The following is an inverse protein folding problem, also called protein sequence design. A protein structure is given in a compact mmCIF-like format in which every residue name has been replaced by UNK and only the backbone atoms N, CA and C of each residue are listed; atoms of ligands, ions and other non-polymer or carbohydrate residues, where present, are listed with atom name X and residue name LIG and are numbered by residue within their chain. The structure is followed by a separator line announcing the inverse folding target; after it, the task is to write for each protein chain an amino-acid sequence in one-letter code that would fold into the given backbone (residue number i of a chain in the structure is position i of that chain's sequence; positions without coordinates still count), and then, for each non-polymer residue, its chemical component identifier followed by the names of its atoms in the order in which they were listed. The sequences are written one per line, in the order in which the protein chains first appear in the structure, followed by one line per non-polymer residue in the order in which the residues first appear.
data_IF_515243351175
#
_entry.id   IF_515243351175
#
_cell.length_a   1.000
_cell.length_b   1.000
_cell.length_c   1.000
_cell.angle_alpha   90.00
_cell.angle_beta   90.00
_cell.angle_gamma   90.00
#
_symmetry.space_group_name_H-M   'P 1'
#
loop_
_entity.id
_entity.type
_entity.pdbx_description
1 polymer ?
#
# COMPACT_ATOMS: atom_id res chain seq x y z
N UNK A 1 37.28 25.62 14.36
CA UNK A 1 36.26 25.65 14.62
C UNK A 1 35.71 25.24 12.44
N UNK A 2 35.79 26.25 11.73
CA UNK A 2 35.05 26.28 10.70
C UNK A 2 35.80 25.18 9.49
N UNK A 3 36.61 24.88 9.53
CA UNK A 3 37.35 23.34 9.16
C UNK A 3 36.57 22.10 9.26
N UNK A 4 35.68 21.83 10.35
CA UNK A 4 35.07 20.79 10.51
C UNK A 4 33.63 21.14 10.04
N UNK A 5 33.08 22.26 9.83
CA UNK A 5 31.76 23.00 9.15
C UNK A 5 31.69 22.97 7.51
N UNK A 6 32.73 22.98 7.12
CA UNK A 6 33.68 22.43 5.47
C UNK A 6 33.50 21.30 5.55
N UNK A 7 34.27 20.94 6.25
CA UNK A 7 34.11 19.21 6.17
C UNK A 7 32.57 18.41 6.29
N UNK A 8 32.17 18.51 6.68
CA UNK A 8 30.92 18.36 7.33
C UNK A 8 29.67 18.92 5.42
N UNK A 9 29.49 20.01 5.37
CA UNK A 9 29.06 20.39 3.61
C UNK A 9 29.57 19.54 3.11
N UNK A 10 30.87 19.33 2.77
CA UNK A 10 31.26 18.30 1.37
C UNK A 10 30.86 17.19 2.02
N UNK A 11 30.76 16.37 3.04
CA UNK A 11 29.93 15.11 2.97
C UNK A 11 28.47 15.13 3.26
N UNK A 12 27.67 15.95 3.28
CA UNK A 12 26.41 16.40 2.45
C UNK A 12 26.30 16.46 1.56
N UNK A 13 27.41 17.34 0.65
CA UNK A 13 27.19 17.84 -0.80
C UNK A 13 27.36 16.21 -1.54
N UNK A 14 28.16 15.55 -0.95
CA UNK A 14 28.84 14.09 -1.08
C UNK A 14 27.90 12.92 -1.31
N UNK A 15 26.80 12.78 -0.01
CA UNK A 15 25.98 11.94 0.17
C UNK A 15 24.52 12.57 -0.95
N UNK A 16 24.12 13.89 -1.48
CA UNK A 16 23.18 14.38 -1.78
C UNK A 16 23.97 13.93 -3.36
N UNK A 17 25.00 14.01 -3.56
CA UNK A 17 25.53 13.69 -4.73
C UNK A 17 25.00 12.11 -5.27
N UNK A 18 25.49 11.18 -4.10
CA UNK A 18 25.24 9.63 -4.24
C UNK A 18 24.17 9.07 -4.36
N UNK A 19 23.28 9.80 -3.27
CA UNK A 19 21.97 9.63 -3.48
C UNK A 19 21.11 10.09 -4.41
N UNK A 20 20.94 10.94 -5.74
CA UNK A 20 20.93 11.52 -6.62
C UNK A 20 21.83 10.10 -8.13
N UNK A 21 22.55 10.21 -7.73
CA UNK A 21 23.24 9.34 -8.87
C UNK A 21 22.52 7.60 -8.65
N UNK A 22 22.45 7.06 -7.03
CA UNK A 22 21.30 6.00 -6.75
C UNK A 22 20.30 5.81 -7.66
N UNK A 23 19.68 6.75 -7.46
CA UNK A 23 17.75 7.57 -7.92
C UNK A 23 18.30 7.15 -9.61
N UNK A 24 19.48 7.46 -9.76
CA UNK A 24 19.91 7.55 -11.66
C UNK A 24 20.61 6.81 -11.80
N UNK A 25 20.66 5.42 -11.22
CA UNK A 25 21.09 3.70 -11.56
C UNK A 25 19.89 2.92 -12.18
N UNK A 26 19.00 4.11 -12.03
CA UNK A 26 17.61 3.18 -12.70
C UNK A 26 18.15 2.92 -14.22
N UNK A 27 18.57 2.17 -14.96
CA UNK A 27 19.09 1.50 -15.89
C UNK A 27 17.90 1.62 -17.58
N UNK A 28 17.63 2.77 -17.89
CA UNK A 28 16.77 2.89 -18.68
C UNK A 28 15.09 1.88 -18.41
N UNK A 29 14.36 2.98 -17.29
CA UNK A 29 13.03 2.77 -17.10
C UNK A 29 12.22 2.95 -18.84
N UNK A 30 11.79 2.40 -19.18
CA UNK A 30 10.73 2.63 -20.08
C UNK A 30 9.70 3.63 -19.73
N UNK A 31 10.17 4.50 -21.22
CA UNK A 31 8.88 5.95 -20.85
C UNK A 31 7.70 5.71 -20.44
N UNK A 32 7.21 6.16 -19.18
CA UNK A 32 6.08 6.18 -18.71
C UNK A 32 5.51 4.56 -17.58
N UNK A 33 6.44 4.23 -17.50
CA UNK A 33 6.50 2.96 -16.24
C UNK A 33 7.24 3.20 -15.12
N UNK A 34 7.59 2.52 -14.13
CA UNK A 34 7.76 2.71 -12.95
C UNK A 34 8.41 1.55 -13.03
N UNK A 35 9.61 0.97 -12.63
CA UNK A 35 10.12 -0.12 -12.21
C UNK A 35 9.92 -0.67 -10.97
N UNK A 36 9.37 -2.11 -10.18
CA UNK A 36 8.86 -2.22 -8.84
C UNK A 36 10.22 -2.61 -8.11
N UNK A 37 11.20 -3.32 -9.20
CA UNK A 37 12.61 -4.10 -8.57
C UNK A 37 12.33 -5.46 -8.50
N UNK A 38 11.02 -5.84 -8.64
CA UNK A 38 10.49 -7.45 -8.34
C UNK A 38 10.99 -8.01 -10.09
N UNK A 39 11.55 -9.04 -10.78
CA UNK A 39 11.89 -9.61 -11.74
C UNK A 39 10.37 -10.30 -12.27
N UNK A 40 9.67 -10.86 -11.18
CA UNK A 40 9.01 -11.44 -11.86
C UNK A 40 7.63 -10.31 -11.58
N UNK A 41 7.05 -9.57 -11.16
CA UNK A 41 6.54 -8.32 -11.07
C UNK A 41 6.29 -7.61 -12.43
N UNK A 42 7.68 -7.40 -12.31
CA UNK A 42 7.75 -6.60 -13.44
C UNK A 42 7.56 -7.11 -14.81
N UNK A 43 8.36 -8.25 -15.19
CA UNK A 43 7.56 -9.30 -16.26
C UNK A 43 6.08 -9.18 -16.49
N UNK A 44 5.35 -9.53 -15.34
CA UNK A 44 3.83 -9.68 -15.26
C UNK A 44 3.23 -7.93 -15.68
N UNK A 45 3.93 -7.13 -15.42
CA UNK A 45 3.27 -5.94 -15.62
C UNK A 45 3.47 -5.30 -17.25
N UNK A 46 4.48 -5.91 -18.42
CA UNK A 46 5.50 -5.99 -19.12
C UNK A 46 6.32 -4.49 -19.17
N UNK A 47 6.92 -4.32 -18.08
CA UNK A 47 8.19 -3.70 -17.80
C UNK A 47 8.09 -2.92 -16.64
N UNK A 48 7.19 -3.03 -15.65
CA UNK A 48 6.64 -2.42 -14.37
C UNK A 48 5.34 -1.96 -14.38
N UNK A 49 5.02 -0.95 -13.22
CA UNK A 49 3.74 -0.50 -12.84
C UNK A 49 3.73 1.04 -14.21
N UNK A 50 2.41 0.97 -14.81
CA UNK A 50 2.49 2.21 -15.76
C UNK A 50 2.20 3.30 -14.66
N UNK A 51 2.75 4.63 -15.18
CA UNK A 51 2.51 5.93 -14.86
C UNK A 51 1.35 6.66 -15.25
N UNK A 52 0.60 7.48 -14.99
CA UNK A 52 -0.51 8.29 -15.58
C UNK A 52 -1.58 7.36 -15.48
N UNK A 53 -1.65 6.60 -15.05
CA UNK A 53 -3.11 5.56 -14.96
C UNK A 53 -3.95 5.02 -13.61
N UNK A 54 -4.51 4.78 -13.13
CA UNK A 54 -5.54 5.08 -12.20
C UNK A 54 -5.15 3.06 -11.70
N UNK A 55 -4.60 3.25 -10.67
CA UNK A 55 -4.31 1.29 -9.72
C UNK A 55 -5.18 1.35 -8.57
N UNK A 56 -5.74 0.18 -8.17
CA UNK A 56 -6.48 -0.21 -7.40
C UNK A 56 -5.42 -1.04 -6.60
N UNK A 57 -5.81 -0.89 -5.27
CA UNK A 57 -4.95 -1.47 -3.80
C UNK A 57 -5.70 -1.92 -3.13
N UNK A 58 -6.29 -3.14 -2.43
CA UNK A 58 -7.42 -3.37 -1.69
C UNK A 58 -6.53 -4.18 -1.01
N UNK A 59 -6.78 -3.86 0.47
CA UNK A 59 -6.45 -4.63 2.01
C UNK A 59 -7.27 -6.23 1.53
N UNK A 60 -6.93 -6.60 1.69
CA UNK A 60 -7.59 -8.36 2.03
C UNK A 60 -8.55 -8.29 3.14
N UNK A 61 -7.91 -8.05 4.09
CA UNK A 61 -9.56 -7.77 5.28
C UNK A 61 -8.92 -6.46 5.51
N UNK A 62 -9.39 -6.39 6.60
CA UNK A 62 -9.85 -4.91 7.25
C UNK A 62 -8.70 -4.51 7.94
N UNK A 63 -8.20 -5.46 8.96
CA UNK A 63 -7.17 -5.39 9.33
C UNK A 63 -5.85 -5.10 8.94
N UNK A 64 -5.66 -5.77 7.63
CA UNK A 64 -4.57 -5.30 6.56
C UNK A 64 -4.58 -3.68 6.44
N UNK A 65 -5.16 -2.86 6.72
CA UNK A 65 -5.21 -1.51 5.92
C UNK A 65 -3.72 -0.92 6.72
N UNK A 66 -2.95 -1.56 7.53
CA UNK A 66 -1.99 -0.87 7.92
C UNK A 66 -0.71 -1.06 6.93
N UNK A 67 -1.28 -2.39 6.32
CA UNK A 67 -0.09 -2.99 5.61
C UNK A 67 -0.27 -2.59 4.18
N UNK A 68 -1.64 -2.73 3.77
CA UNK A 68 -1.96 -1.93 2.33
C UNK A 68 -1.79 -0.67 2.04
N UNK A 69 -1.80 0.13 3.27
CA UNK A 69 -1.07 1.27 3.34
C UNK A 69 0.48 1.87 3.31
N UNK A 70 1.14 0.84 4.15
CA UNK A 70 2.60 0.84 3.56
C UNK A 70 3.10 0.26 2.22
N UNK A 71 2.56 -0.40 1.62
CA UNK A 71 2.42 -1.13 0.10
C UNK A 71 2.28 0.33 -0.72
N UNK A 72 1.01 0.86 -0.32
CA UNK A 72 0.63 1.85 -1.29
C UNK A 72 2.33 3.21 -0.87
N UNK A 73 2.41 3.34 0.19
CA UNK A 73 3.44 4.25 0.14
C UNK A 73 5.03 4.12 -0.35
N UNK A 74 5.34 2.44 -0.23
CA UNK A 74 5.97 1.91 -1.25
C UNK A 74 6.15 2.38 -2.86
N UNK A 75 4.87 1.61 -3.32
CA UNK A 75 4.76 2.47 -4.76
C UNK A 75 4.42 3.75 -4.93
N UNK A 76 4.16 4.87 -4.18
CA UNK A 76 3.97 6.21 -4.42
C UNK A 76 5.94 6.24 -4.50
N UNK A 77 6.55 6.21 -3.59
CA UNK A 77 7.97 6.13 -3.45
C UNK A 77 8.85 6.30 -4.95
N UNK A 78 8.36 4.50 -4.97
CA UNK A 78 8.90 4.08 -6.23
C UNK A 78 8.25 4.82 -7.52
N UNK A 79 6.85 5.41 -7.53
CA UNK A 79 6.63 6.42 -8.18
C UNK A 79 7.32 7.53 -8.52
N UNK A 80 7.49 8.24 -7.44
CA UNK A 80 7.89 9.36 -7.73
C UNK A 80 6.97 10.83 -7.59
N UNK A 81 8.19 12.08 -7.37
CA UNK A 81 7.26 13.32 -7.05
C UNK A 81 6.36 13.40 -6.19
N UNK A 82 5.71 14.71 -6.19
CA UNK A 82 4.99 14.84 -4.94
C UNK A 82 3.84 13.93 -4.93
N UNK A 83 3.76 13.64 -3.31
CA UNK A 83 2.40 12.83 -2.91
C UNK A 83 1.89 13.81 -2.54
N UNK A 84 -0.01 13.48 -3.16
CA UNK A 84 -1.03 13.92 -2.53
C UNK A 84 -1.81 12.90 -2.19
N UNK A 85 -1.96 12.76 -0.20
CA UNK A 85 -2.95 11.61 0.30
C UNK A 85 -4.26 12.34 0.75
N UNK A 86 -5.20 11.70 -0.01
CA UNK A 86 -6.73 12.02 0.49
C UNK A 86 -7.59 10.88 1.02
N UNK A 87 -7.94 11.35 2.31
CA UNK A 87 -8.86 10.01 3.13
C UNK A 87 -10.05 10.70 3.28
N UNK A 88 -11.00 9.56 3.51
CA UNK A 88 -11.75 9.85 4.29
C UNK A 88 -11.87 10.52 5.79
N UNK A 89 -12.99 11.08 6.73
CA UNK A 89 -13.08 11.58 8.02
C UNK A 89 -13.26 10.33 8.38
N UNK A 90 -14.48 9.74 8.32
CA UNK A 90 -14.78 8.22 8.81
C UNK A 90 -13.13 7.30 8.36
N UNK A 91 -12.93 7.32 7.37
CA UNK A 91 -11.55 6.43 7.55
C UNK A 91 -10.46 6.55 8.36
N UNK A 92 -9.73 7.96 8.36
CA UNK A 92 -9.15 8.07 9.94
C UNK A 92 -9.88 7.62 11.43
N UNK A 93 -10.89 8.21 11.49
CA UNK A 93 -11.84 7.66 12.84
C UNK A 93 -11.64 5.82 13.26
N UNK A 94 -11.74 5.07 12.21
CA UNK A 94 -11.53 3.71 12.05
C UNK A 94 -10.91 3.02 11.60
N UNK A 95 -9.12 3.36 10.88
CA UNK A 95 -8.45 2.66 10.71
C UNK A 95 -7.47 3.95 11.29
N UNK A 96 -7.30 4.96 11.74
CA UNK A 96 -6.51 5.98 12.34
C UNK A 96 -5.50 6.38 11.58
N UNK A 97 -4.84 7.07 12.09
CA UNK A 97 -3.81 7.67 11.44
C UNK A 97 -3.16 7.64 10.16
N UNK A 98 -2.24 8.52 9.69
CA UNK A 98 -1.16 7.91 8.75
C UNK A 98 0.04 8.02 9.24
N UNK A 99 1.18 6.80 9.74
CA UNK A 99 1.55 6.98 11.13
C UNK A 99 3.01 7.47 10.77
N UNK A 100 3.65 8.37 10.69
CA UNK A 100 4.53 9.37 10.11
C UNK A 100 6.10 8.28 10.26
N UNK A 101 6.12 7.75 11.64
CA UNK A 101 7.33 7.28 11.50
C UNK A 101 7.07 5.83 10.62
N UNK A 102 6.00 5.00 10.65
CA UNK A 102 6.25 4.34 9.45
C UNK A 102 6.02 4.43 8.18
N UNK A 103 6.06 6.20 7.46
CA UNK A 103 6.31 6.33 6.68
C UNK A 103 8.17 6.31 6.84
N UNK A 104 8.45 7.07 7.31
CA UNK A 104 10.29 7.11 7.34
C UNK A 104 10.62 5.93 7.08
N UNK A 105 10.12 4.58 8.09
CA UNK A 105 10.60 2.99 7.80
C UNK A 105 10.44 2.65 6.40
N UNK A 106 9.35 3.13 5.57
CA UNK A 106 8.88 2.65 3.94
C UNK A 106 10.24 3.97 3.08
N UNK A 107 11.31 4.61 3.80
CA UNK A 107 11.65 5.30 3.12
C UNK A 107 11.30 7.04 2.71
N UNK A 108 9.77 6.89 2.98
CA UNK A 108 9.07 8.17 2.47
C UNK A 108 9.11 9.19 3.36
N UNK A 109 9.75 10.30 3.21
CA UNK A 109 10.09 11.60 4.06
C UNK A 109 8.42 12.15 4.12
N UNK A 110 7.74 12.20 5.68
CA UNK A 110 6.55 13.02 5.78
C UNK A 110 6.48 14.49 5.34
N UNK A 111 7.64 15.41 5.06
CA UNK A 111 7.76 16.34 3.99
C UNK A 111 6.87 16.39 2.81
N UNK A 112 7.24 15.35 1.84
CA UNK A 112 6.61 14.93 0.67
C UNK A 112 5.40 14.43 0.57
N UNK A 113 4.43 14.46 1.50
CA UNK A 113 3.59 14.04 1.76
C UNK A 113 2.48 15.28 2.04
N UNK A 114 1.36 15.74 0.97
CA UNK A 114 0.70 16.46 1.41
C UNK A 114 -0.70 15.52 1.56
N UNK A 115 -0.98 15.58 3.18
CA UNK A 115 -2.66 14.59 3.76
C UNK A 115 -3.77 15.59 3.59
N UNK A 116 -4.64 15.46 2.90
CA UNK A 116 -5.91 16.39 2.84
C UNK A 116 -7.06 14.82 3.95
N UNK A 117 -7.67 15.44 4.67
CA UNK A 117 -8.96 14.10 5.35
C UNK A 117 -9.78 15.14 4.97
N UNK A 118 -10.59 14.48 3.82
CA UNK A 118 -12.19 15.38 3.83
C UNK A 118 -13.45 14.67 4.60
N UNK A 119 -14.63 15.56 4.51
CA UNK A 119 -15.73 15.00 5.00
C UNK A 119 -16.47 13.67 4.33
N UNK A 120 -16.29 13.53 3.29
CA UNK A 120 -16.76 12.09 2.89
C UNK A 120 -16.06 11.49 1.35
N UNK A 121 -16.39 10.43 0.67
CA UNK A 121 -15.84 10.11 -0.36
C UNK A 121 -16.00 10.49 -1.59
N UNK A 122 -17.08 11.39 -1.83
CA UNK A 122 -17.27 12.43 -2.47
C UNK A 122 -16.97 13.84 -2.78
N UNK A 123 -16.21 14.20 -1.71
CA UNK A 123 -15.66 15.40 -1.26
C UNK A 123 -13.82 14.31 -1.83
N UNK A 124 -13.77 13.74 -1.13
CA UNK A 124 -12.46 12.82 -1.73
C UNK A 124 -11.98 12.77 -2.95
N UNK A 125 -13.08 12.17 -3.81
CA UNK A 125 -13.08 12.34 -5.23
C UNK A 125 -13.02 13.32 -6.06
N UNK A 126 -13.94 14.50 -5.78
CA UNK A 126 -13.52 15.66 -6.25
C UNK A 126 -12.31 16.51 -6.10
N UNK A 127 -11.46 16.31 -4.68
CA UNK A 127 -10.49 16.73 -4.79
C UNK A 127 -9.36 15.57 -5.13
N UNK A 128 -9.72 14.37 -5.37
CA UNK A 128 -8.94 13.69 -6.46
C UNK A 128 -8.90 14.25 -8.05
N UNK A 129 -10.07 14.44 -8.42
CA UNK A 129 -10.42 15.03 -9.89
C UNK A 129 -9.19 16.45 -10.03
N UNK A 130 -9.27 17.57 -9.06
CA UNK A 130 -8.74 18.62 -8.74
C UNK A 130 -7.17 18.64 -8.78
N UNK A 131 -6.75 17.27 -7.75
CA UNK A 131 -5.51 16.93 -7.89
C UNK A 131 -4.98 16.50 -8.86
N UNK A 132 -5.10 16.04 -9.79
CA UNK A 132 -5.17 15.45 -11.06
C UNK A 132 -4.88 16.43 -11.91
N UNK A 133 -5.11 17.45 -11.73
CA UNK A 133 -4.56 19.34 -12.60
C UNK A 133 -3.76 20.01 -12.25
N UNK A 134 -2.85 19.28 -11.57
CA UNK A 134 -1.92 19.63 -11.24
C UNK A 134 -0.54 19.24 -11.04
N UNK A 135 -0.03 20.07 -12.35
CA UNK A 135 1.41 19.86 -13.07
C UNK A 135 2.83 18.97 -11.94
N UNK A 136 2.78 19.63 -10.90
CA UNK A 136 3.66 19.32 -9.92
C UNK A 136 3.47 18.04 -8.79
N UNK A 137 2.60 17.54 -9.32
CA UNK A 137 2.06 16.31 -8.47
C UNK A 137 2.35 14.71 -9.16
N UNK A 138 3.57 13.95 -8.48
CA UNK A 138 3.15 12.71 -9.36
C UNK A 138 2.41 11.51 -8.96
N UNK A 139 1.92 11.60 -7.71
CA UNK A 139 1.05 10.48 -6.97
C UNK A 139 -0.08 10.82 -6.23
N UNK A 140 -1.30 10.34 -6.77
CA UNK A 140 -2.51 10.72 -5.71
C UNK A 140 -3.03 9.76 -5.16
N UNK A 141 -3.21 9.24 -4.00
CA UNK A 141 -3.69 8.65 -2.90
C UNK A 141 -5.05 9.09 -2.94
N UNK A 142 -5.65 7.63 -3.25
CA UNK A 142 -7.63 7.82 -2.74
C UNK A 142 -7.89 6.66 -2.43
N UNK A 143 -7.79 7.07 -0.89
CA UNK A 143 -8.30 6.45 0.48
C UNK A 143 -9.79 6.32 0.62
N UNK A 144 -10.22 5.49 0.09
CA UNK A 144 -11.82 4.65 0.24
C UNK A 144 -12.30 3.58 1.35
N UNK A 145 -12.76 3.84 2.27
CA UNK A 145 -13.36 3.23 3.07
C UNK A 145 -14.93 2.25 2.44
N UNK A 146 -15.15 1.01 2.83
CA UNK A 146 -16.24 0.02 2.36
C UNK A 146 -16.51 0.06 1.05
N UNK A 147 -17.54 0.13 0.30
CA UNK A 147 -17.87 0.54 -0.89
C UNK A 147 -18.73 1.85 -1.44
N UNK A 148 -18.30 2.84 -1.18
CA UNK A 148 -19.13 3.77 -1.09
C UNK A 148 -19.70 4.07 -2.42
N UNK A 149 -20.85 4.35 -2.42
CA UNK A 149 -21.48 4.68 -3.90
C UNK A 149 -21.03 5.72 -4.76
N UNK A 150 -20.23 6.91 -4.29
CA UNK A 150 -20.02 7.99 -5.06
C UNK A 150 -18.16 7.33 -5.75
N UNK A 151 -17.93 5.84 -5.50
CA UNK A 151 -16.88 5.42 -6.14
C UNK A 151 -18.01 4.73 -7.31
N UNK A 152 -18.00 4.60 -8.11
CA UNK A 152 -18.39 3.66 -8.66
C UNK A 152 -18.14 4.12 -11.07
N UNK A 153 -18.30 3.19 -11.54
CA UNK A 153 -17.77 2.47 -12.74
C UNK A 153 -17.16 4.02 -13.34
N UNK A 154 -18.78 4.55 -13.34
CA UNK A 154 -18.25 6.96 -13.87
C UNK A 154 -16.78 7.43 -13.11
N UNK A 155 -17.01 7.33 -12.24
CA UNK A 155 -16.03 8.00 -11.33
C UNK A 155 -14.97 7.81 -11.43
N UNK A 156 -14.54 5.92 -11.70
CA UNK A 156 -13.07 5.19 -12.00
C UNK A 156 -12.72 5.91 -13.23
N UNK A 157 -13.51 5.98 -14.19
CA UNK A 157 -13.51 6.23 -15.33
C UNK A 157 -12.88 7.79 -15.77
N UNK A 158 -13.56 8.49 -15.15
CA UNK A 158 -13.28 9.98 -15.23
C UNK A 158 -11.79 10.09 -14.33
N UNK A 159 -11.94 9.49 -13.41
CA UNK A 159 -10.29 9.70 -12.53
C UNK A 159 -9.48 9.18 -13.62
N UNK A 160 -9.34 7.67 -13.89
CA UNK A 160 -8.24 6.90 -15.15
C UNK A 160 -7.99 8.33 -15.97
N UNK A 161 -9.22 8.92 -16.60
CA UNK A 161 -9.50 9.40 -18.12
C UNK A 161 -8.36 11.30 -17.44
N UNK A 162 -8.12 11.63 -16.60
CA UNK A 162 -7.93 12.55 -15.70
C UNK A 162 -6.28 12.12 -15.59
N UNK A 163 -6.07 11.30 -15.15
CA UNK A 163 -4.62 10.41 -14.57
C UNK A 163 -3.60 10.57 -15.95
N UNK A 164 -5.00 9.86 -17.31
CA UNK A 164 -3.89 9.83 -18.35
C UNK A 164 -3.65 11.04 -19.02
N UNK A 165 -4.43 12.10 -19.28
CA UNK A 165 -4.39 13.34 -19.76
C UNK A 165 -3.22 14.26 -18.46
N UNK A 166 -3.06 14.23 -17.52
CA UNK A 166 -2.50 14.86 -16.81
C UNK A 166 -1.14 14.20 -16.35
N UNK A 167 -0.44 13.19 -16.64
CA UNK A 167 0.77 12.69 -15.78
C UNK A 167 0.35 11.81 -14.64
N UNK A 168 -0.22 12.16 -13.65
CA UNK A 168 -0.64 12.21 -12.28
C UNK A 168 -0.86 10.79 -12.64
N UNK A 169 0.06 10.12 -11.38
CA UNK A 169 -0.67 8.46 -11.21
C UNK A 169 -1.67 8.42 -10.09
N UNK A 170 -2.47 7.81 -10.30
CA UNK A 170 -3.40 7.61 -9.29
C UNK A 170 -3.61 6.75 -8.84
N UNK A 171 -3.77 6.19 -7.05
CA UNK A 171 -3.78 5.14 -6.57
C UNK A 171 -4.96 5.15 -5.48
N UNK A 172 -5.89 4.16 -6.13
CA UNK A 172 -6.86 4.17 -5.01
C UNK A 172 -7.18 2.99 -4.04
N UNK A 173 -6.55 3.64 -2.63
CA UNK A 173 -6.48 2.14 -1.92
C UNK A 173 -7.92 1.92 -1.04
N UNK A 174 -8.31 0.76 -1.58
CA UNK A 174 -9.63 0.12 -0.59
C UNK A 174 -9.57 -0.52 0.44
N UNK A 175 -10.11 -0.12 1.88
CA UNK A 175 -10.16 -0.95 2.68
C UNK A 175 -11.28 -1.38 2.91
N UNK A 176 -11.82 -2.72 3.46
CA UNK A 176 -12.45 -3.55 3.76
C UNK A 176 -13.75 -3.38 2.55
N UNK A 177 -13.40 -3.04 1.42
CA UNK A 177 -14.03 -2.94 0.28
C UNK A 177 -13.90 -4.44 -0.38
N UNK A 178 -15.40 -4.38 -1.69
CA UNK A 178 -15.35 -5.51 -2.35
C UNK A 178 -14.50 -5.49 -3.76
N UNK A 179 -13.63 -6.04 -4.46
CA UNK A 179 -13.46 -5.90 -5.52
C UNK A 179 -14.60 -5.89 -7.22
N UNK A 180 -14.86 -4.85 -7.35
CA UNK A 180 -16.04 -4.19 -8.31
C UNK A 180 -15.35 -3.98 -9.99
N UNK A 181 -16.55 -4.09 -10.86
CA UNK A 181 -15.97 -3.72 -12.10
C UNK A 181 -15.38 -1.60 -12.27
N UNK A 182 -14.44 -1.23 -12.29
CA UNK A 182 -13.81 -0.08 -12.22
C UNK A 182 -13.09 -0.37 -13.78
N UNK A 183 -12.19 1.06 -13.70
CA UNK A 183 -12.00 1.73 -15.14
C UNK A 183 -10.35 1.46 -14.92
N UNK A 184 -9.82 0.89 -13.63
CA UNK A 184 -8.49 1.16 -13.52
C UNK A 184 -7.58 0.44 -14.55
N UNK A 185 -6.05 0.45 -14.43
CA UNK A 185 -5.14 -0.16 -15.29
C UNK A 185 -4.93 -1.88 -14.61
N UNK A 186 -4.52 -1.67 -13.11
CA UNK A 186 -4.50 -3.14 -12.70
C UNK A 186 -5.19 -2.90 -11.53
N UNK A 187 -5.78 -4.09 -10.42
CA UNK A 187 -5.89 -4.25 -9.23
C UNK A 187 -5.23 -5.02 -8.68
N UNK A 188 -4.89 -4.74 -7.36
CA UNK A 188 -4.23 -5.67 -6.57
C UNK A 188 -5.07 -5.50 -5.28
N UNK A 189 -4.62 -7.28 -4.82
CA UNK A 189 -4.97 -7.71 -3.48
C UNK A 189 -3.68 -7.57 -2.23
N UNK A 190 -3.47 -7.20 -1.18
CA UNK A 190 -2.58 -7.03 -0.27
C UNK A 190 -2.72 -7.48 0.67
N UNK A 191 -1.89 -8.25 1.37
CA UNK A 191 -2.09 -8.81 3.08
C UNK A 191 -0.95 -8.46 3.64
N UNK A 192 -0.60 -8.48 4.88
CA UNK A 192 0.73 -9.37 6.04
C UNK A 192 1.31 -10.37 5.39
N UNK A 193 2.31 -10.18 5.02
CA UNK A 193 3.41 -11.37 5.06
C UNK A 193 4.00 -11.27 6.58
N UNK A 194 4.60 -12.65 6.90
CA UNK A 194 5.71 -12.63 8.02
C UNK A 194 6.63 -11.95 7.21
N UNK A 195 7.98 -11.23 8.17
CA UNK A 195 8.87 -10.59 7.70
C UNK A 195 10.15 -11.30 8.35
N UNK A 196 11.72 -11.91 7.71
CA UNK A 196 12.88 -12.32 8.28
C UNK A 196 13.27 -11.51 9.73
N UNK A 197 13.25 -11.80 9.94
CA UNK A 197 14.02 -11.80 11.61
C UNK A 197 15.16 -11.37 10.97
N UNK A 198 15.87 -10.03 11.40
CA UNK A 198 17.18 -9.73 11.44
C UNK A 198 18.11 -10.34 12.50
N UNK A 199 19.43 -9.89 12.81
CA UNK A 199 20.54 -9.61 14.01
C UNK A 199 19.80 -9.81 15.18
N UNK A 200 19.79 -10.48 16.13
CA UNK A 200 19.03 -10.22 17.70
C UNK A 200 17.74 -9.96 17.58
N UNK A 201 17.14 -11.00 16.62
CA UNK A 201 15.67 -10.90 16.66
C UNK A 201 14.55 -9.60 16.32
N UNK A 202 15.62 -8.59 15.62
CA UNK A 202 15.05 -7.39 15.52
C UNK A 202 13.75 -7.67 14.21
N UNK A 203 13.09 -6.30 14.50
CA UNK A 203 11.92 -6.98 13.09
C UNK A 203 12.76 -6.85 11.53
N UNK A 204 11.86 -7.76 10.79
CA UNK A 204 12.64 -7.60 9.32
C UNK A 204 12.22 -6.62 8.92
N UNK A 205 12.09 -6.74 7.12
CA UNK A 205 11.52 -5.82 6.55
C UNK A 205 10.77 -5.51 6.46
N UNK A 206 9.45 -4.66 5.83
CA UNK A 206 8.17 -4.89 5.79
C UNK A 206 7.84 -5.99 4.79
N UNK A 207 7.14 -7.29 4.82
CA UNK A 207 6.36 -7.98 4.15
C UNK A 207 5.13 -7.74 3.78
N UNK A 208 4.78 -8.00 1.94
CA UNK A 208 3.46 -8.45 1.83
C UNK A 208 3.42 -9.71 0.57
N UNK A 209 1.96 -10.33 1.01
CA UNK A 209 1.96 -11.16 -0.17
C UNK A 209 0.77 -10.07 -0.66
N UNK A 210 0.76 -10.47 -1.88
CA UNK A 210 0.11 -9.80 -3.14
C UNK A 210 -0.06 -10.35 -4.44
N UNK A 211 -1.10 -9.79 -4.92
CA UNK A 211 -2.23 -10.60 -5.80
C UNK A 211 -2.35 -9.85 -6.81
N UNK A 212 -1.93 -10.20 -8.37
CA UNK A 212 -2.68 -9.24 -9.08
C UNK A 212 -3.72 -9.81 -9.93
N UNK A 213 -5.28 -9.29 -8.88
CA UNK A 213 -6.69 -9.29 -9.23
C UNK A 213 -6.64 -9.25 -11.09
N UNK A 214 -6.40 -7.89 -11.45
CA UNK A 214 -6.81 -7.68 -12.31
C UNK A 214 -5.51 -6.70 -13.26
N UNK A 215 -5.48 -6.34 -14.81
CA UNK A 215 -4.79 -5.57 -15.29
C UNK A 215 -5.70 -5.52 -17.01
N UNK A 216 -5.09 -4.36 -17.52
CA UNK A 216 -5.61 -3.97 -18.68
C UNK A 216 -4.92 -4.66 -19.61
N UNK A 217 -4.88 -4.96 -21.22
CA UNK A 217 -4.25 -4.95 -21.73
C UNK A 217 -3.08 -6.36 -21.89
N UNK A 218 -2.96 -7.02 -20.79
CA UNK A 218 -1.92 -8.06 -20.18
C UNK A 218 -2.89 -9.17 -18.93
N UNK A 219 -2.56 -10.50 -19.52
CA UNK A 219 -2.79 -11.33 -18.62
C UNK A 219 -2.44 -11.13 -17.67
N UNK A 220 -3.88 -10.92 -16.37
CA UNK A 220 -3.99 -10.84 -14.53
C UNK A 220 -3.35 -12.31 -13.81
N UNK A 221 -3.50 -12.46 -12.80
CA UNK A 221 -2.90 -13.71 -12.60
C UNK A 221 -1.50 -13.91 -11.60
N UNK A 222 -0.84 -13.77 -10.47
CA UNK A 222 0.25 -13.85 -10.00
C UNK A 222 0.46 -13.82 -8.74
N UNK A 223 0.43 -14.37 -7.71
CA UNK A 223 0.67 -14.23 -6.12
C UNK A 223 2.36 -13.96 -6.10
N UNK A 224 2.72 -12.81 -4.97
CA UNK A 224 4.12 -13.16 -4.98
C UNK A 224 4.28 -12.71 -3.54
N UNK A 225 4.96 -13.18 -2.90
CA UNK A 225 5.30 -12.41 -1.36
C UNK A 225 6.78 -11.62 -1.60
N UNK A 226 6.61 -10.52 -1.15
CA UNK A 226 7.66 -9.62 -1.20
C UNK A 226 8.20 -8.94 0.31
N UNK A 227 9.15 -8.63 -0.04
CA UNK A 227 10.02 -7.86 1.10
C UNK A 227 10.26 -6.25 0.65
N UNK A 228 10.10 -5.05 0.87
CA UNK A 228 10.17 -4.10 1.36
C UNK A 228 12.27 -3.59 1.41
N UNK A 229 12.88 -3.26 0.46
CA UNK A 229 14.47 -2.51 0.47
C UNK A 229 14.28 -0.87 1.15
N UNK A 230 14.13 -0.50 1.61
CA UNK A 230 13.72 1.51 1.93
C UNK A 230 15.12 1.81 1.45
N UNK A 231 16.27 0.85 2.06
CA UNK A 231 17.39 2.25 0.67
C UNK A 231 17.71 1.59 -0.41
N UNK A 232 16.82 0.82 -0.83
CA UNK A 232 17.22 0.62 -2.81
C UNK A 232 15.66 1.46 -3.15
N UNK A 233 14.80 1.60 -1.92
CA UNK A 233 13.68 1.66 -2.67
C UNK A 233 12.67 0.86 -3.56
N UNK A 234 13.14 -1.11 -3.32
CA UNK A 234 12.57 -1.31 -4.59
C UNK A 234 11.74 -2.83 -3.59
N UNK A 235 10.82 -3.31 -3.95
CA UNK A 235 10.40 -4.80 -4.00
C UNK A 235 11.29 -5.94 -4.08
N UNK A 236 11.66 -6.72 -3.43
CA UNK A 236 13.12 -7.84 -3.13
C UNK A 236 11.97 -8.97 -2.94
N UNK A 237 12.00 -10.08 -3.40
CA UNK A 237 11.48 -11.63 -3.05
C UNK A 237 11.55 -11.64 -1.41
N UNK A 238 10.77 -12.04 -1.17
CA UNK A 238 10.38 -12.65 0.53
C UNK A 238 11.66 -13.83 0.24
N UNK A 239 12.44 -14.03 1.16
CA UNK A 239 13.48 -14.78 1.15
C UNK A 239 12.61 -16.16 2.09
N UNK A 240 11.99 -17.31 1.96
CA UNK A 240 10.99 -18.17 2.37
C UNK A 240 12.15 -18.77 3.47
N UNK A 241 11.58 -18.92 4.86
CA UNK A 241 12.55 -19.40 5.71
C UNK A 241 12.42 -21.00 5.25
N UNK A 242 13.22 -21.71 4.49
CA UNK A 242 13.52 -22.70 4.68
C UNK A 242 14.52 -23.68 5.58
N UNK A 243 13.37 -24.41 6.26
CA UNK A 243 14.17 -24.95 7.76
C UNK A 243 15.03 -26.04 7.19
N UNK A 244 16.34 -25.26 7.64
CA UNK A 244 17.42 -26.62 7.64
C UNK A 244 17.47 -27.00 9.12
N UNK A 245 16.57 -28.23 9.19
CA UNK A 245 17.02 -29.24 10.15
C UNK A 245 15.56 -30.37 9.99
N UNK A 246 16.51 -31.48 9.60
CA UNK A 246 16.09 -33.24 9.21
C UNK A 246 15.42 -33.25 10.64
N UNK A 247 14.24 -33.51 10.40
CA UNK A 247 13.35 -34.04 11.68
C UNK A 247 12.02 -34.04 11.33
N UNK A 248 11.03 -35.39 10.99
CA UNK A 248 9.74 -34.90 11.00
C UNK A 248 9.21 -34.38 12.22
N UNK A 249 7.99 -33.69 12.15
CA UNK A 249 7.34 -32.10 13.12
C UNK A 249 6.13 -32.38 12.07
N UNK A 250 5.10 -32.91 12.36
CA UNK A 250 3.52 -32.46 11.81
C UNK A 250 3.33 -31.20 12.05
N UNK A 251 2.44 -30.61 11.30
CA UNK A 251 2.02 -29.57 11.56
C UNK A 251 1.23 -29.36 13.12
N UNK A 252 1.55 -28.25 13.42
CA UNK A 252 1.10 -28.16 14.74
C UNK A 252 -0.23 -27.75 14.81
N UNK A 253 -0.88 -28.69 14.96
CA UNK A 253 -2.48 -28.75 15.52
C UNK A 253 -2.83 -27.48 16.59
N UNK A 254 -4.45 -26.78 15.73
CA UNK A 254 -4.11 -25.70 16.41
C UNK A 254 -4.20 -25.71 17.98
N UNK A 255 -3.63 -24.89 19.22
CA UNK A 255 -3.90 -24.74 20.08
C UNK A 255 -5.00 -23.76 20.30
N UNK A 256 -6.01 -24.33 20.85
CA UNK A 256 -7.11 -23.40 21.48
C UNK A 256 -7.06 -23.02 22.29
N UNK A 257 -6.79 -22.41 22.53
CA UNK A 257 -7.10 -21.47 23.91
C UNK A 257 -8.31 -21.49 24.70
N UNK A 258 -8.45 -21.97 25.93
CA UNK A 258 -9.62 -21.85 26.76
C UNK A 258 -9.95 -19.97 27.18
N UNK A 259 -11.22 -19.52 26.42
CA UNK A 259 -12.28 -19.06 26.84
C UNK A 259 -12.12 -18.93 28.12
N UNK A 260 -11.82 -18.07 29.18
CA UNK A 260 -12.20 -18.16 30.19
C UNK A 260 -13.47 -17.25 30.84
N UNK A 261 -14.85 -18.08 31.23
CA UNK A 261 -15.86 -17.53 31.60
C UNK A 261 -16.16 -16.02 31.89
N UNK A 262 -17.16 -15.21 31.66
CA UNK A 262 -17.38 -14.59 32.86
C UNK A 262 -18.78 -13.62 32.12
N UNK A 263 -20.16 -14.37 32.18
CA UNK A 263 -20.99 -13.35 32.47
C UNK A 263 -22.34 -14.02 32.72
N UNK A 264 -23.33 -14.10 33.88
CA UNK A 264 -24.30 -14.70 34.25
C UNK A 264 -25.59 -15.29 33.74
N UNK A 265 -26.18 -16.02 34.07
CA UNK A 265 -27.26 -17.15 33.58
C UNK A 265 -28.44 -16.04 33.34
N UNK A 266 -28.99 -16.02 32.12
CA UNK A 266 -30.24 -15.29 32.04
C UNK A 266 -31.66 -16.33 32.05
N UNK A 267 -32.55 -16.11 33.37
CA UNK A 267 -33.15 -16.75 33.41
C UNK A 267 -34.72 -17.17 32.37
N UNK A 268 -34.90 -18.49 32.31
CA UNK A 268 -35.76 -19.03 31.37
C UNK A 268 -37.15 -18.24 31.17
N UNK A 269 -37.88 -18.33 30.53
CA UNK A 269 -39.21 -17.66 30.76
C UNK A 269 -40.37 -18.43 29.80
N UNK A 270 -40.99 -19.10 31.15
CA UNK A 270 -42.12 -19.88 30.90
C UNK A 270 -43.20 -19.94 30.19
N UNK A 271 -43.48 -20.17 28.90
CA UNK A 271 -44.64 -19.29 28.24
C UNK A 271 -46.04 -20.47 29.03
N UNK A 272 -46.62 -19.11 29.31
CA UNK A 272 -48.31 -19.59 30.05
C UNK A 272 -49.23 -19.59 28.54
N UNK A 273 -49.83 -20.63 28.89
CA UNK A 273 -51.08 -21.10 27.78
C UNK A 273 -52.21 -20.64 28.44
N UNK A 274 -53.09 -20.04 28.32
CA UNK A 274 -54.99 -19.89 28.45
C UNK A 274 -55.39 -20.08 27.00
N UNK A 275 -56.38 -21.51 27.07
CA UNK A 275 -57.53 -21.25 26.37
C UNK A 275 -58.25 -20.77 27.45
N UNK A 276 -59.20 -19.88 26.20
CA UNK A 276 -60.57 -19.99 26.98
C UNK A 276 -60.97 -18.25 26.07
#
# INVERSE_FOLDING_TARGET
MSHVRDSLESLKARIAGLERACAGESGGEPAGRARTGHAGIDAALGGGLMRARLHEIFAFEADDAGCATGFVAALALRLGGTLVWLREGEAEKRGGQLHAPGLVEIGLSPAQVILGTLPDALAVLRAAADVTRCGDVGVAVVELWRDPRAFDLTASRRLALAAEASGVTVIALRIAATPAPSAAQTRWQVAAAPSLPMEANAPGYPAWAIELLRQRGRPAGGAWRVEWNCEQACLAEALLVGGAGTGGAAALSGAVLPLSAGRPARAAALGFRRAG
#
